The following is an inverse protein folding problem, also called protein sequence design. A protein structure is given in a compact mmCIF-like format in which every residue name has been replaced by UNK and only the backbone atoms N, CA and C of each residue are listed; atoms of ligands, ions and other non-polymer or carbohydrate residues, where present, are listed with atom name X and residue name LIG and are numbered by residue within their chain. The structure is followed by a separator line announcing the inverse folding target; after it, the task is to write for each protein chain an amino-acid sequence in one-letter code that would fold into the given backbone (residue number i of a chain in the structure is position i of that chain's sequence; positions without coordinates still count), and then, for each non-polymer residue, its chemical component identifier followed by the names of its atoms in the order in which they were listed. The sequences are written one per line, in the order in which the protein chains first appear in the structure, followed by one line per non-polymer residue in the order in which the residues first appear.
data_IF_638197971558
#
_entry.id   IF_638197971558
#
_cell.length_a   1.000
_cell.length_b   1.000
_cell.length_c   1.000
_cell.angle_alpha   90.00
_cell.angle_beta   90.00
_cell.angle_gamma   90.00
#
_symmetry.space_group_name_H-M   'P 1'
#
loop_
_entity.id
_entity.type
_entity.pdbx_description
1 polymer ?
#
# COMPACT_ATOMS: atom_id res chain seq x y z
N UNK A 1 8.22 0.60 -46.75
CA UNK A 1 8.62 -0.44 -45.29
C UNK A 1 8.11 0.58 -44.53
N UNK A 2 7.84 0.41 -43.22
CA UNK A 2 8.02 0.98 -41.95
C UNK A 2 8.94 1.17 -41.46
N UNK A 3 9.23 2.26 -40.71
CA UNK A 3 9.92 3.02 -39.84
C UNK A 3 9.60 2.59 -38.49
N UNK A 4 11.54 1.86 -37.90
CA UNK A 4 10.96 1.08 -36.47
C UNK A 4 10.29 1.98 -35.49
N UNK A 5 10.61 3.29 -35.60
CA UNK A 5 9.49 4.21 -34.81
C UNK A 5 7.85 4.22 -35.23
N UNK A 6 7.44 4.16 -36.33
CA UNK A 6 6.30 3.32 -36.78
C UNK A 6 5.52 1.76 -36.58
N UNK A 7 6.25 1.15 -36.73
CA UNK A 7 6.10 -0.19 -35.81
C UNK A 7 5.80 -0.18 -34.63
N UNK A 8 7.27 0.28 -33.63
CA UNK A 8 6.85 0.45 -32.55
C UNK A 8 5.66 1.31 -31.33
N UNK A 9 5.09 2.59 -32.60
CA UNK A 9 4.00 3.10 -31.70
C UNK A 9 2.49 2.49 -32.01
N UNK A 10 2.66 2.44 -33.37
CA UNK A 10 1.56 2.01 -34.09
C UNK A 10 1.05 0.71 -33.99
N UNK A 11 2.01 -0.44 -33.69
CA UNK A 11 2.02 -1.75 -33.41
C UNK A 11 2.20 -2.16 -32.20
N UNK A 12 3.46 -1.98 -31.96
CA UNK A 12 3.99 -2.69 -30.13
C UNK A 12 3.59 -1.74 -29.21
N UNK A 13 3.46 -0.59 -29.08
CA UNK A 13 3.12 0.05 -27.62
C UNK A 13 1.33 -0.04 -27.80
N UNK A 14 0.44 -0.09 -28.49
CA UNK A 14 -1.19 0.01 -28.39
C UNK A 14 -1.16 -1.58 -27.76
N UNK A 15 -0.56 -2.51 -28.59
CA UNK A 15 -1.03 -3.95 -28.04
C UNK A 15 -0.66 -4.43 -26.69
N UNK A 16 0.90 -3.66 -26.20
CA UNK A 16 1.48 -4.02 -24.81
C UNK A 16 0.78 -3.67 -23.98
N UNK A 17 0.67 -2.10 -24.33
CA UNK A 17 -0.85 -1.25 -22.89
C UNK A 17 -1.97 -1.83 -22.98
N UNK A 18 -2.75 -2.15 -24.04
CA UNK A 18 -3.63 -2.66 -23.75
C UNK A 18 -3.59 -4.64 -23.15
N UNK A 19 -2.96 -5.04 -23.31
CA UNK A 19 -2.61 -6.58 -22.90
C UNK A 19 -1.82 -6.13 -20.95
N UNK A 20 -1.10 -5.26 -20.71
CA UNK A 20 -0.81 -4.56 -19.58
C UNK A 20 -1.77 -4.42 -18.67
N UNK A 21 -2.83 -3.67 -19.10
CA UNK A 21 -4.02 -3.03 -18.31
C UNK A 21 -5.10 -4.09 -17.74
N UNK A 22 -4.99 -5.20 -18.36
CA UNK A 22 -5.67 -5.60 -17.24
C UNK A 22 -4.45 -6.93 -16.19
N UNK A 23 -3.91 -7.11 -16.43
CA UNK A 23 -2.67 -7.68 -15.50
C UNK A 23 -2.52 -6.36 -14.02
N UNK A 24 -2.29 -5.08 -14.70
CA UNK A 24 -2.03 -4.03 -13.62
C UNK A 24 -3.47 -3.90 -12.90
N UNK A 25 -4.41 -3.88 -13.44
CA UNK A 25 -6.10 -3.69 -12.79
C UNK A 25 -6.20 -5.07 -11.66
N UNK A 26 -5.37 -6.30 -12.08
CA UNK A 26 -5.70 -7.12 -11.35
C UNK A 26 -5.00 -7.07 -10.26
N UNK A 27 -3.85 -6.90 -10.40
CA UNK A 27 -2.56 -6.25 -9.16
C UNK A 27 -3.16 -5.32 -8.43
N UNK A 28 -3.38 -4.12 -8.30
CA UNK A 28 -4.43 -3.13 -7.90
C UNK A 28 -5.37 -3.69 -6.88
N UNK A 29 -6.54 -4.35 -7.74
CA UNK A 29 -7.32 -4.86 -6.97
C UNK A 29 -6.82 -5.80 -5.92
N UNK A 30 -5.82 -6.84 -6.29
CA UNK A 30 -5.15 -7.57 -4.93
C UNK A 30 -4.87 -6.88 -3.98
N UNK A 31 -3.24 -5.71 -4.35
CA UNK A 31 -3.17 -4.99 -3.23
C UNK A 31 -4.27 -4.43 -2.73
N UNK A 32 -5.24 -3.38 -3.03
CA UNK A 32 -6.27 -2.80 -2.52
C UNK A 32 -7.60 -3.55 -1.60
N UNK A 33 -7.60 -5.01 -2.10
CA UNK A 33 -8.32 -5.84 -1.23
C UNK A 33 -7.00 -6.17 0.02
N UNK A 34 -6.01 -6.58 -0.24
CA UNK A 34 -4.86 -7.23 1.15
C UNK A 34 -4.47 -6.21 1.80
N UNK A 35 -4.55 -4.46 1.74
CA UNK A 35 -4.33 -3.69 2.27
C UNK A 35 -5.74 -3.35 3.10
N UNK A 36 -6.79 -3.54 2.72
CA UNK A 36 -7.96 -3.18 2.87
C UNK A 36 -8.49 -3.94 4.17
N UNK A 37 -8.76 -5.36 3.59
CA UNK A 37 -9.06 -5.94 4.64
C UNK A 37 -8.09 -5.82 6.13
N UNK A 38 -6.74 -6.24 5.88
CA UNK A 38 -6.24 -6.18 6.92
C UNK A 38 -6.09 -4.32 7.99
N UNK A 39 -6.18 -3.53 7.32
CA UNK A 39 -6.38 -2.15 7.46
C UNK A 39 -8.54 -2.06 8.39
N UNK A 40 -8.88 -2.64 7.81
CA UNK A 40 -10.37 -2.64 8.55
C UNK A 40 -10.47 -3.68 9.75
N UNK A 41 -9.81 -4.86 9.79
CA UNK A 41 -10.08 -5.42 10.51
C UNK A 41 -9.21 -4.58 11.92
N UNK A 42 -8.07 -4.33 11.66
CA UNK A 42 -7.12 -4.07 12.84
C UNK A 42 -7.68 -2.53 13.29
N UNK A 43 -8.17 -1.67 12.64
CA UNK A 43 -8.75 -0.11 12.47
C UNK A 43 -10.45 -1.02 13.54
N UNK A 44 -11.06 -1.57 13.49
CA UNK A 44 -12.16 -2.04 14.05
C UNK A 44 -12.17 -2.47 15.48
N UNK A 45 -11.02 -3.31 15.34
CA UNK A 45 -11.05 -3.75 16.82
C UNK A 45 -9.84 -2.86 17.81
N UNK A 46 -9.41 -2.24 17.48
CA UNK A 46 -8.53 -1.91 18.02
C UNK A 46 -8.94 -0.01 18.75
N UNK A 47 -10.19 0.39 17.66
CA UNK A 47 -10.74 1.70 17.71
C UNK A 47 -12.04 1.27 18.98
N UNK A 48 -12.63 0.03 18.28
CA UNK A 48 -13.67 -0.85 19.47
C UNK A 48 -12.77 -0.27 20.96
N UNK A 49 -11.84 -1.00 20.80
CA UNK A 49 -11.19 -0.76 22.46
C UNK A 49 -10.99 0.34 23.16
N UNK A 50 -10.39 1.89 21.93
CA UNK A 50 -10.33 2.83 22.56
C UNK A 50 -11.42 3.54 22.91
N UNK A 51 -12.92 2.94 21.95
CA UNK A 51 -13.94 3.52 22.44
C UNK A 51 -14.39 3.46 24.12
N UNK A 52 -14.10 1.74 24.05
CA UNK A 52 -14.78 1.56 25.51
C UNK A 52 -14.10 1.90 26.75
N UNK A 53 -12.48 2.49 26.66
CA UNK A 53 -11.43 3.24 27.52
C UNK A 53 -12.15 4.81 27.84
N UNK A 54 -12.49 5.17 25.97
CA UNK A 54 -12.98 6.61 26.47
C UNK A 54 -14.40 7.11 27.20
N UNK A 55 -15.03 5.83 27.13
CA UNK A 55 -16.62 5.62 27.58
C UNK A 55 -16.82 5.21 28.83
N UNK A 56 -15.63 4.29 29.99
CA UNK A 56 -15.50 3.94 30.68
C UNK A 56 -14.46 5.31 31.44
N UNK A 57 -13.95 5.64 30.81
CA UNK A 57 -13.11 7.07 31.69
C UNK A 57 -13.24 8.27 31.87
N UNK A 58 -14.53 8.72 30.90
CA UNK A 58 -15.07 9.98 30.13
C UNK A 58 -13.78 10.55 29.53
N UNK A 59 -12.99 10.09 28.87
CA UNK A 59 -12.01 11.12 28.56
C UNK A 59 -11.84 10.95 26.93
N UNK A 60 -12.76 11.44 26.34
CA UNK A 60 -12.37 10.99 25.32
C UNK A 60 -11.92 11.80 24.07
N UNK A 61 -10.99 12.46 24.78
CA UNK A 61 -10.18 13.67 23.72
C UNK A 61 -8.61 12.92 24.45
N UNK A 62 -8.32 12.63 25.34
CA UNK A 62 -7.23 11.65 25.80
C UNK A 62 -7.17 10.02 25.07
N UNK A 63 -8.26 9.27 25.05
CA UNK A 63 -8.55 8.12 24.42
C UNK A 63 -8.01 8.15 23.03
N UNK A 64 -8.40 9.19 22.45
CA UNK A 64 -8.48 9.46 20.35
C UNK A 64 -7.03 9.81 20.75
N UNK A 65 -6.55 10.87 21.14
CA UNK A 65 -5.15 11.30 20.97
C UNK A 65 -4.20 10.20 21.60
N UNK A 66 -4.09 9.45 22.19
CA UNK A 66 -3.46 8.23 22.26
C UNK A 66 -3.68 7.07 21.17
N UNK A 67 -4.63 7.17 20.56
CA UNK A 67 -5.26 6.49 19.19
C UNK A 67 -4.28 6.76 18.53
N UNK A 68 -4.94 8.15 17.71
CA UNK A 68 -3.99 8.93 16.82
C UNK A 68 -2.21 8.45 17.08
N UNK A 69 -1.26 8.37 18.46
CA UNK A 69 0.00 8.86 18.73
C UNK A 69 0.04 7.51 18.07
N UNK A 70 -0.30 6.45 18.57
CA UNK A 70 -0.11 5.13 18.18
C UNK A 70 -0.31 4.29 16.97
N UNK A 71 -1.37 4.85 16.06
CA UNK A 71 -1.53 4.84 14.75
C UNK A 71 -0.63 5.20 13.57
N UNK A 72 0.25 6.69 14.53
CA UNK A 72 1.19 7.43 13.73
C UNK A 72 2.65 6.59 14.05
N UNK A 73 2.43 6.22 15.17
CA UNK A 73 3.77 5.31 15.74
C UNK A 73 3.87 3.88 14.62
N UNK A 74 2.91 3.05 14.57
CA UNK A 74 2.81 1.87 13.68
C UNK A 74 3.16 2.16 12.08
N UNK A 75 2.38 3.36 11.49
CA UNK A 75 2.69 3.77 9.97
C UNK A 75 3.87 4.20 10.06
N UNK A 76 4.46 4.75 10.81
CA UNK A 76 5.74 5.43 10.75
C UNK A 76 6.99 4.01 11.11
N UNK A 77 6.82 3.18 11.45
CA UNK A 77 7.42 1.83 11.51
C UNK A 77 7.53 1.02 10.70
N UNK A 78 6.04 0.85 10.14
CA UNK A 78 5.57 0.01 8.77
C UNK A 78 6.53 0.69 7.67
N UNK A 79 6.96 2.07 6.94
CA UNK A 79 7.22 2.98 6.48
C UNK A 79 8.76 2.34 6.41
N UNK A 80 9.01 2.73 7.74
CA UNK A 80 10.72 3.05 7.72
C UNK A 80 11.24 0.87 7.65
N UNK A 81 10.25 0.07 8.04
CA UNK A 81 10.77 -1.03 7.84
C UNK A 81 10.62 -1.60 6.41
N UNK A 82 9.61 -0.98 5.52
CA UNK A 82 9.60 -1.12 4.01
C UNK A 82 10.70 -0.38 3.76
N UNK A 83 11.10 1.07 4.11
CA UNK A 83 12.28 1.50 3.31
C UNK A 83 13.98 1.00 4.06
N UNK A 84 13.69 0.13 5.11
CA UNK A 84 15.08 -0.51 5.49
C UNK A 84 15.17 -2.10 4.08
N UNK A 85 13.96 -2.58 4.54
CA UNK A 85 13.91 -3.43 4.06
C UNK A 85 15.08 -3.79 2.02
N UNK A 86 14.06 -2.99 1.42
CA UNK A 86 13.96 -1.86 0.28
C UNK A 86 15.74 -1.92 0.07
N UNK A 87 16.25 -0.91 0.88
CA UNK A 87 17.34 -0.65 0.89
C UNK A 87 18.69 -1.95 0.73
N UNK A 88 17.96 -3.13 1.54
CA UNK A 88 18.82 -4.24 1.70
C UNK A 88 18.21 -4.79 0.50
N UNK A 89 17.40 -4.89 -0.24
CA UNK A 89 17.04 -6.08 -1.42
C UNK A 89 17.46 -5.49 -2.53
N UNK A 90 17.59 -4.33 -2.95
CA UNK A 90 17.88 -3.45 -3.75
C UNK A 90 19.11 -3.63 -4.39
N UNK A 91 20.16 -3.86 -3.18
CA UNK A 91 21.72 -4.32 -3.63
C UNK A 91 21.84 -5.95 -4.15
N UNK A 92 20.39 -6.41 -4.06
CA UNK A 92 20.46 -8.09 -4.72
C UNK A 92 20.07 -8.16 -6.83
N UNK A 93 18.70 -6.82 -6.61
CA UNK A 93 17.96 -6.46 -7.67
C UNK A 93 18.80 -6.21 -9.18
N UNK A 94 20.17 -5.58 -8.59
CA UNK A 94 20.34 -4.78 -9.72
C UNK A 94 21.26 -5.29 -10.72
N UNK A 95 21.30 -7.14 -10.68
CA UNK A 95 21.58 -8.02 -11.73
C UNK A 95 20.93 -8.68 -13.01
N UNK A 96 19.78 -8.46 -13.04
CA UNK A 96 18.80 -9.11 -14.28
C UNK A 96 17.46 -8.31 -15.09
N UNK A 97 18.34 -7.21 -15.12
CA UNK A 97 17.78 -6.59 -17.11
C UNK A 97 19.19 -6.02 -17.18
#
# INVERSE_FOLDING_TARGET
GLNKRQVFLWIILPQVLLSSIPALTNQVINNLKDSTIVFLIQYTEFFARIQEVAATSFKFFHAYLFAAIVYLIGVTFIVGLTRFLEHRLLRHYGQDY
#
